data_IF_010394398905
#
_entry.id   IF_010394398905
#
_cell.length_a   1.000
_cell.length_b   1.000
_cell.length_c   1.000
_cell.angle_alpha   90.00
_cell.angle_beta   90.00
_cell.angle_gamma   90.00
#
_symmetry.space_group_name_H-M   'P 1'
#
loop_
_entity.id
_entity.type
_entity.pdbx_description
1 polymer ?
#
# COMPACT_ATOMS: atom_id res chain seq x y z
N UNK A 1 -21.26 -13.85 -31.16
CA UNK A 1 -21.70 -14.12 -29.97
C UNK A 1 -20.74 -14.25 -28.78
N UNK A 2 -19.88 -15.72 -28.48
CA UNK A 2 -19.51 -16.82 -27.59
C UNK A 2 -18.20 -15.71 -27.39
N UNK A 3 -17.48 -14.65 -28.37
CA UNK A 3 -16.45 -13.72 -27.52
C UNK A 3 -17.06 -13.16 -26.75
N UNK A 4 -18.09 -12.32 -27.11
CA UNK A 4 -18.74 -11.11 -27.47
C UNK A 4 -19.29 -11.57 -25.06
N UNK A 5 -19.64 -12.66 -25.41
CA UNK A 5 -20.34 -13.05 -23.95
C UNK A 5 -19.15 -13.30 -22.62
N UNK A 6 -17.82 -14.02 -23.58
CA UNK A 6 -17.03 -14.10 -22.59
C UNK A 6 -15.90 -13.09 -22.20
N UNK A 7 -16.15 -12.20 -23.06
CA UNK A 7 -15.61 -10.07 -22.20
C UNK A 7 -16.87 -9.85 -21.21
N UNK A 8 -17.72 -10.16 -21.41
CA UNK A 8 -18.55 -9.48 -20.94
C UNK A 8 -18.68 -10.44 -19.14
N UNK A 9 -19.20 -11.76 -19.36
CA UNK A 9 -18.58 -12.54 -18.14
C UNK A 9 -17.37 -12.27 -17.37
N UNK A 10 -15.97 -12.00 -18.06
CA UNK A 10 -14.74 -11.73 -17.49
C UNK A 10 -14.92 -10.12 -17.09
N UNK A 11 -15.62 -9.57 -17.73
CA UNK A 11 -15.87 -7.87 -17.14
C UNK A 11 -16.58 -8.11 -15.66
N UNK A 12 -17.60 -9.16 -16.07
CA UNK A 12 -18.22 -8.62 -14.96
C UNK A 12 -17.33 -9.25 -13.58
N UNK A 13 -16.91 -10.44 -13.91
CA UNK A 13 -15.90 -11.24 -12.75
C UNK A 13 -14.96 -10.22 -12.07
N UNK A 14 -14.62 -9.45 -12.88
CA UNK A 14 -13.32 -8.58 -12.18
C UNK A 14 -14.35 -7.57 -11.58
N UNK A 15 -14.96 -6.79 -12.31
CA UNK A 15 -15.98 -5.82 -11.39
C UNK A 15 -16.29 -6.28 -9.85
N UNK A 16 -16.38 -7.70 -9.58
CA UNK A 16 -16.76 -8.36 -8.70
C UNK A 16 -15.20 -8.20 -8.33
N UNK A 17 -14.63 -8.92 -8.39
CA UNK A 17 -13.35 -9.01 -8.00
C UNK A 17 -12.98 -7.56 -7.43
N UNK A 18 -12.63 -6.64 -8.05
CA UNK A 18 -12.52 -4.89 -7.44
C UNK A 18 -13.40 -4.76 -6.11
N UNK A 19 -14.35 -5.09 -5.97
CA UNK A 19 -15.83 -4.64 -4.43
C UNK A 19 -14.80 -5.81 -4.17
N UNK A 20 -14.63 -6.66 -3.97
CA UNK A 20 -14.03 -7.73 -2.96
C UNK A 20 -12.50 -6.99 -2.57
N UNK A 21 -11.87 -6.87 -3.37
CA UNK A 21 -10.53 -5.97 -3.09
C UNK A 21 -10.68 -5.02 -2.09
N UNK A 22 -11.47 -3.87 -3.01
CA UNK A 22 -11.65 -3.01 -1.96
C UNK A 22 -12.36 -3.13 0.18
N UNK A 23 -13.12 -4.30 0.15
CA UNK A 23 -13.13 -4.66 1.28
C UNK A 23 -12.11 -4.92 1.76
N UNK A 24 -11.64 -6.33 1.32
CA UNK A 24 -9.83 -6.67 1.86
C UNK A 24 -9.27 -5.66 2.15
N UNK A 25 -9.10 -4.56 1.07
CA UNK A 25 -8.52 -3.57 2.16
C UNK A 25 -8.79 -2.88 2.72
N UNK A 26 -9.77 -2.29 3.40
CA UNK A 26 -10.42 -1.37 4.52
C UNK A 26 -9.91 -2.75 5.86
N UNK A 27 -10.33 -3.57 5.35
CA UNK A 27 -10.58 -4.70 6.64
C UNK A 27 -8.94 -5.66 6.94
N UNK A 28 -8.11 -5.69 6.00
CA UNK A 28 -7.60 -7.10 6.06
C UNK A 28 -5.92 -6.05 6.38
N UNK A 29 -5.70 -5.11 4.50
CA UNK A 29 -4.80 -4.68 4.46
C UNK A 29 -4.39 -2.99 5.06
N UNK A 30 -5.33 -2.54 5.55
CA UNK A 30 -5.47 -1.35 6.41
C UNK A 30 -4.12 -1.77 7.95
N UNK A 31 -4.73 -2.89 8.23
CA UNK A 31 -4.19 -3.15 9.45
C UNK A 31 -2.61 -4.63 9.63
N UNK A 32 -2.81 -4.97 8.63
CA UNK A 32 -1.33 -5.55 7.84
C UNK A 32 -0.38 -4.95 7.16
N UNK A 33 0.79 -4.41 8.18
CA UNK A 33 1.91 -3.67 7.74
C UNK A 33 3.02 -4.97 6.76
N UNK A 34 2.64 -5.11 5.52
CA UNK A 34 3.46 -5.99 4.63
C UNK A 34 4.92 -5.81 4.09
N UNK A 35 5.85 -5.59 4.10
CA UNK A 35 7.07 -5.30 3.53
C UNK A 35 6.79 -5.77 2.00
N UNK A 36 6.83 -4.38 1.13
CA UNK A 36 6.12 -4.75 -0.84
C UNK A 36 6.67 -5.79 -1.29
N UNK A 37 7.95 -6.03 -1.24
CA UNK A 37 8.69 -7.71 -1.83
C UNK A 37 8.08 -8.98 -1.12
N UNK A 38 7.52 -9.22 -0.29
CA UNK A 38 6.54 -10.36 0.55
C UNK A 38 5.39 -10.73 -0.21
N UNK A 39 4.55 -9.56 -0.59
CA UNK A 39 3.47 -9.69 -1.24
C UNK A 39 3.91 -9.88 -2.77
N UNK A 40 5.01 -9.69 -3.60
CA UNK A 40 5.70 -9.65 -4.84
C UNK A 40 5.68 -11.15 -4.68
N UNK A 41 6.40 -11.71 -4.02
CA UNK A 41 7.41 -13.31 -4.19
C UNK A 41 6.22 -14.00 -3.77
N UNK A 42 4.93 -13.77 -3.19
CA UNK A 42 4.11 -14.89 -2.61
C UNK A 42 2.65 -14.61 -3.95
N UNK A 43 2.90 -13.37 -4.90
CA UNK A 43 2.29 -13.51 -6.22
C UNK A 43 2.73 -14.33 -7.38
N UNK A 44 4.28 -13.81 -7.53
CA UNK A 44 4.95 -14.58 -8.20
C UNK A 44 4.67 -16.51 -8.05
N UNK A 45 4.71 -16.73 -6.80
CA UNK A 45 4.71 -18.29 -6.54
C UNK A 45 3.22 -18.75 -6.89
N UNK A 46 2.43 -17.84 -6.84
CA UNK A 46 1.10 -17.98 -6.81
C UNK A 46 0.96 -18.52 -8.42
N UNK A 47 1.25 -17.48 -9.01
CA UNK A 47 1.33 -17.71 -10.84
C UNK A 47 2.45 -19.06 -11.19
N UNK A 48 3.41 -19.10 -10.71
CA UNK A 48 4.02 -20.36 -11.20
C UNK A 48 3.31 -21.55 -10.35
N UNK A 49 3.01 -21.89 -9.68
CA UNK A 49 2.57 -22.98 -8.98
C UNK A 49 1.11 -23.24 -10.15
N UNK A 50 0.02 -22.44 -10.18
CA UNK A 50 -1.12 -22.29 -10.74
C UNK A 50 -0.65 -22.91 -12.31
N UNK A 51 0.42 -22.17 -13.29
CA UNK A 51 1.28 -22.52 -14.19
C UNK A 51 1.45 -23.84 -14.49
N UNK A 52 2.08 -25.04 -13.12
CA UNK A 52 2.58 -25.63 -13.23
C UNK A 52 1.93 -26.74 -13.03
N UNK A 53 0.87 -26.43 -12.03
CA UNK A 53 -0.33 -27.67 -12.01
C UNK A 53 -1.46 -27.32 -13.33
N UNK A 54 -1.71 -27.04 -14.33
CA UNK A 54 -1.88 -26.95 -15.31
C UNK A 54 -3.46 -26.50 -14.88
N UNK A 55 -4.20 -25.90 -14.43
CA UNK A 55 -5.19 -25.76 -13.52
C UNK A 55 -5.96 -24.50 -14.31
N UNK A 56 -5.44 -23.82 -15.39
CA UNK A 56 -5.68 -22.75 -16.14
C UNK A 56 -6.94 -23.24 -16.87
N UNK A 57 -6.87 -24.67 -17.67
CA UNK A 57 -8.04 -24.68 -18.55
C UNK A 57 -9.79 -25.12 -18.82
N UNK A 58 -9.92 -25.94 -17.71
CA UNK A 58 -11.06 -26.39 -18.15
C UNK A 58 -12.19 -26.63 -16.72
N UNK A 59 -12.05 -26.01 -15.63
CA UNK A 59 -12.81 -25.67 -14.47
C UNK A 59 -13.11 -24.03 -13.95
N UNK A 60 -14.19 -23.75 -13.85
CA UNK A 60 -14.93 -22.59 -13.49
C UNK A 60 -13.81 -21.30 -12.74
N UNK A 61 -13.56 -22.78 -11.70
CA UNK A 61 -12.26 -22.22 -10.88
C UNK A 61 -10.70 -21.84 -11.14
N UNK A 62 -10.19 -22.61 -12.33
CA UNK A 62 -9.42 -22.07 -12.98
C UNK A 62 -9.19 -20.70 -14.12
N UNK A 63 -10.52 -20.82 -14.56
CA UNK A 63 -10.91 -19.73 -15.71
C UNK A 63 -11.11 -18.38 -14.81
N UNK A 64 -11.72 -18.02 -13.72
CA UNK A 64 -12.41 -17.20 -13.14
C UNK A 64 -12.10 -16.66 -12.07
N UNK A 65 -11.95 -17.83 -10.64
CA UNK A 65 -11.23 -17.60 -9.70
C UNK A 65 -9.82 -16.97 -9.50
N UNK A 66 -9.12 -18.49 -9.77
CA UNK A 66 -7.84 -18.53 -9.89
C UNK A 66 -7.08 -17.05 -10.08
N UNK A 67 -7.48 -16.59 -11.75
CA UNK A 67 -7.04 -15.47 -11.79
C UNK A 67 -7.36 -13.66 -11.17
N UNK A 68 -8.75 -13.87 -10.96
CA UNK A 68 -9.30 -13.22 -9.60
C UNK A 68 -8.54 -12.85 -8.49
N UNK A 69 -8.22 -14.27 -7.60
CA UNK A 69 -7.47 -13.91 -7.08
C UNK A 69 -6.07 -13.38 -7.12
N UNK A 70 -4.89 -13.73 -8.03
CA UNK A 70 -4.02 -13.34 -8.59
C UNK A 70 -3.82 -11.39 -8.90
N UNK A 71 -5.35 -11.19 -9.53
CA UNK A 71 -5.53 -9.57 -9.62
C UNK A 71 -5.27 -8.95 -7.96
N UNK A 72 -6.39 -9.63 -7.19
CA UNK A 72 -6.48 -8.96 -6.26
C UNK A 72 -5.23 -8.82 -5.26
N UNK A 73 -4.63 -10.32 -5.12
CA UNK A 73 -2.80 -9.97 -4.45
C UNK A 73 -1.99 -9.22 -5.02
N UNK A 74 -1.97 -8.92 -6.87
CA UNK A 74 -1.22 -7.95 -7.31
C UNK A 74 -1.82 -6.61 -7.06
N UNK A 75 -3.18 -6.73 -7.16
CA UNK A 75 -3.81 -4.72 -6.74
C UNK A 75 -3.04 -4.52 -5.19
N UNK A 76 -2.99 -5.73 -4.13
CA UNK A 76 -2.56 -5.33 -3.03
C UNK A 76 -1.18 -5.12 -2.55
N UNK A 77 -0.25 -5.63 -3.84
CA UNK A 77 1.19 -4.98 -4.11
C UNK A 77 1.14 -3.69 -4.51
N UNK A 78 0.57 -3.20 -5.50
CA UNK A 78 0.42 -1.88 -6.10
C UNK A 78 0.00 -0.74 -5.14
N UNK A 79 -1.13 -1.85 -4.07
CA UNK A 79 -1.60 -0.98 -2.64
C UNK A 79 -0.21 -0.37 -2.20
N UNK A 80 0.64 -1.78 -1.25
CA UNK A 80 1.37 -1.32 -0.85
C UNK A 80 2.94 -0.60 -1.48
N UNK A 81 3.11 -0.74 -2.89
CA UNK A 81 3.80 -0.18 -3.36
C UNK A 81 3.44 1.75 -3.74
N UNK A 82 2.74 1.92 -2.76
CA UNK A 82 2.19 3.34 -2.73
C UNK A 82 1.47 3.82 -4.28
N UNK A 83 1.04 2.95 -5.15
CA UNK A 83 -0.07 3.63 -6.39
C UNK A 83 -1.36 4.12 -5.84
N UNK A 84 -2.01 3.32 -5.19
CA UNK A 84 -2.97 4.06 -4.72
C UNK A 84 -3.27 5.10 -3.17
N UNK A 85 -2.02 5.30 -2.43
CA UNK A 85 -2.03 5.97 -1.68
C UNK A 85 -1.49 7.77 -2.42
N UNK A 86 -0.97 7.80 -3.94
CA UNK A 86 -1.04 9.34 -3.96
C UNK A 86 -2.47 9.80 -4.71
N UNK A 87 -3.43 8.97 -4.80
CA UNK A 87 -5.23 9.27 -4.52
C UNK A 87 -5.16 9.63 -3.21
N UNK A 88 -5.31 9.45 -2.22
CA UNK A 88 -5.41 9.48 -1.04
C UNK A 88 -4.40 10.89 -0.15
N UNK A 89 -3.47 10.97 -0.62
CA UNK A 89 -2.58 11.77 0.21
C UNK A 89 -2.99 13.13 -0.42
N UNK A 90 -3.93 13.59 -1.40
CA UNK A 90 -4.43 14.82 -1.59
C UNK A 90 -4.69 15.31 -0.46
N UNK A 91 -5.69 14.20 0.46
CA UNK A 91 -5.88 14.44 1.92
C UNK A 91 -5.01 14.44 3.13
N UNK A 92 -4.41 13.46 2.93
CA UNK A 92 -3.70 12.93 4.42
C UNK A 92 -1.74 13.70 4.34
N UNK A 93 -1.56 13.76 2.95
CA UNK A 93 -0.47 14.57 3.32
C UNK A 93 0.04 15.81 4.26
N UNK A 94 -1.41 16.67 3.99
CA UNK A 94 -1.13 17.83 4.66
C UNK A 94 -1.09 17.63 6.28
N UNK A 95 -1.32 16.91 7.00
CA UNK A 95 -1.63 16.09 7.96
C UNK A 95 -0.44 15.62 9.10
N UNK A 96 0.26 14.53 7.72
CA UNK A 96 1.69 13.79 8.30
C UNK A 96 3.00 15.08 8.53
N UNK A 97 2.83 16.00 7.07
CA UNK A 97 3.81 16.78 7.27
C UNK A 97 3.63 18.07 8.28
N UNK A 98 2.68 17.98 8.96
CA UNK A 98 2.56 19.09 9.85
C UNK A 98 2.47 18.38 11.03
N UNK A 99 2.78 17.08 11.43
CA UNK A 99 3.25 16.83 12.32
C UNK A 99 5.24 16.42 12.62
N UNK A 100 5.64 16.23 11.02
CA UNK A 100 6.75 16.02 11.19
C UNK A 100 7.82 17.13 11.19
N UNK A 101 7.05 18.51 11.28
CA UNK A 101 7.80 20.11 11.48
C UNK A 101 7.80 21.14 12.67
N UNK A 102 7.34 20.40 13.73
CA UNK A 102 7.15 21.20 15.14
C UNK A 102 8.81 20.83 15.34
N UNK A 103 9.25 21.64 14.25
CA UNK A 103 10.64 22.55 15.05
C UNK A 103 9.83 23.57 15.56
N UNK A 104 10.03 23.03 17.55
CA UNK A 104 9.70 24.15 18.12
C UNK A 104 10.89 24.91 18.49
N UNK A 105 10.64 25.95 17.87
CA UNK A 105 11.89 27.10 17.93
C UNK A 105 11.29 27.59 19.72
N UNK A 106 12.50 26.59 20.19
CA UNK A 106 12.32 27.02 21.50
C UNK A 106 13.20 28.27 21.89
N UNK A 107 12.65 29.31 22.62
CA UNK A 107 13.44 30.52 22.93
C UNK A 107 14.81 30.70 23.70
N UNK A 108 16.24 30.77 22.70
CA UNK A 108 17.42 30.32 23.08
C UNK A 108 17.44 31.19 24.38
N UNK A 109 18.17 30.70 25.28
CA UNK A 109 18.61 31.20 26.67
C UNK A 109 18.86 32.17 26.10
N UNK A 110 18.79 33.61 27.11
CA UNK A 110 19.55 34.62 26.99
C UNK A 110 21.30 34.24 27.24
N UNK A 111 22.22 34.90 26.80
CA UNK A 111 23.69 34.51 27.04
C UNK A 111 23.84 35.28 27.99
N UNK A 112 24.60 34.74 29.14
CA UNK A 112 24.45 35.10 30.61
C UNK A 112 25.80 36.10 30.27
N UNK A 113 25.42 37.68 30.36
CA UNK A 113 26.44 38.84 30.32
C UNK A 113 27.31 38.78 31.36
N UNK A 114 27.60 37.89 32.34
CA UNK A 114 27.51 38.37 33.83
C UNK A 114 29.02 37.29 34.43
N UNK A 115 29.91 37.01 33.34
CA UNK A 115 31.01 36.22 33.92
C UNK A 115 32.12 36.89 33.17
N UNK A 116 32.23 37.86 33.80
CA UNK A 116 33.59 38.23 33.87
C UNK A 116 33.42 40.02 34.57
N UNK A 117 33.09 39.82 35.95
CA UNK A 117 33.71 40.90 37.26
C UNK A 117 34.23 40.03 38.54
N UNK A 118 35.56 40.89 38.58
CA UNK A 118 36.34 40.13 39.44
C UNK A 118 37.64 39.16 39.19
N UNK A 119 38.50 39.95 38.00
CA UNK A 119 40.04 39.29 38.31
C UNK A 119 40.70 40.06 37.71
N UNK A 120 40.75 41.43 39.12
CA UNK A 120 41.95 42.45 39.24
C UNK A 120 41.71 42.49 40.86
N UNK A 121 41.60 41.84 41.32
CA UNK A 121 41.83 42.15 42.88
C UNK A 121 43.38 41.53 43.59
N UNK A 122 44.61 42.32 42.87
CA UNK A 122 45.63 41.75 43.57
C UNK A 122 46.60 42.75 43.33
#
# INVERSE_FOLDING_TARGET
MRILMALLSTLLFAAIGFVIFAFLREFVFSKVKVNKWIILSITILIVVLTSYFGVSGKSILGRYILPTIYVIFFLWFLDTSGLFNAVESKGKTYEQNKNRKKDVIRPKAKPNRVKNTNKNDK
#
